data_IF_915049833154
#
_entry.id   IF_915049833154
#
_cell.length_a   1.000
_cell.length_b   1.000
_cell.length_c   1.000
_cell.angle_alpha   90.00
_cell.angle_beta   90.00
_cell.angle_gamma   90.00
#
_symmetry.space_group_name_H-M   'P 1'
#
loop_
_entity.id
_entity.type
_entity.pdbx_description
1 polymer ?
#
# COMPACT_ATOMS: atom_id res chain seq x y z
N UNK A 1 1.65 -10.27 -18.44
CA UNK A 1 1.01 -9.77 -16.61
C UNK A 1 1.05 -8.50 -16.17
N UNK A 2 -0.37 -8.07 -15.94
CA UNK A 2 -0.16 -6.65 -15.49
C UNK A 2 0.43 -6.36 -14.07
N UNK A 3 0.12 -5.25 -14.28
CA UNK A 3 0.45 -4.78 -12.59
C UNK A 3 -0.77 -3.96 -12.02
N UNK A 4 -1.74 -3.97 -11.15
CA UNK A 4 -2.11 -2.95 -10.58
C UNK A 4 -1.76 -2.73 -9.07
N UNK A 5 -2.56 -1.55 -8.84
CA UNK A 5 -2.52 -1.22 -7.22
C UNK A 5 -3.84 -0.58 -6.81
N UNK A 6 -4.49 -1.05 -5.35
CA UNK A 6 -5.40 -0.22 -4.80
C UNK A 6 -4.93 -0.32 -3.28
N UNK A 7 -5.03 0.41 -2.91
CA UNK A 7 -4.79 0.64 -1.15
C UNK A 7 -6.29 0.92 -0.91
N UNK A 8 -6.43 0.89 1.10
CA UNK A 8 -7.31 1.60 1.43
C UNK A 8 -8.62 0.39 1.34
N UNK A 9 -8.81 -0.88 1.73
CA UNK A 9 -9.43 -1.77 1.17
C UNK A 9 -10.27 -1.94 2.30
N UNK A 10 -10.16 -1.67 3.50
CA UNK A 10 -11.01 -1.85 4.91
C UNK A 10 -12.06 -2.04 5.04
N UNK A 11 -11.36 -3.64 4.59
CA UNK A 11 -12.40 -4.90 4.54
C UNK A 11 -12.94 -5.05 6.10
N UNK A 12 -14.22 -5.41 6.21
CA UNK A 12 -14.55 -5.74 7.56
C UNK A 12 -16.08 -6.74 7.54
N UNK A 13 -15.89 -7.68 7.21
CA UNK A 13 -16.51 -9.19 6.71
C UNK A 13 -17.66 -9.15 8.18
N UNK A 14 -16.88 -8.92 9.31
CA UNK A 14 -18.25 -8.98 10.44
C UNK A 14 -19.49 -7.96 10.61
N UNK A 15 -18.95 -7.05 9.61
CA UNK A 15 -20.01 -5.33 9.81
C UNK A 15 -20.32 -5.24 10.83
N UNK A 16 -19.42 -5.34 12.11
CA UNK A 16 -19.41 -4.62 13.45
C UNK A 16 -18.64 -3.23 13.37
N UNK A 17 -17.63 -3.13 12.06
CA UNK A 17 -17.26 -1.79 11.81
C UNK A 17 -17.69 -1.08 10.19
N UNK A 18 -18.63 -1.16 10.08
CA UNK A 18 -19.38 -0.59 8.33
C UNK A 18 -18.68 0.81 8.29
N UNK A 19 -18.10 0.91 6.92
CA UNK A 19 -17.48 1.96 5.91
C UNK A 19 -18.59 2.49 5.93
N UNK A 20 -19.69 2.46 5.64
CA UNK A 20 -21.46 3.30 5.53
C UNK A 20 -21.25 4.82 6.48
N UNK A 21 -20.39 4.64 7.38
CA UNK A 21 -20.47 5.53 8.17
C UNK A 21 -19.82 6.78 7.61
N UNK A 22 -19.25 6.39 6.65
CA UNK A 22 -17.77 7.49 6.25
C UNK A 22 -18.35 8.02 5.30
N UNK A 23 -20.10 7.49 4.51
CA UNK A 23 -20.69 8.17 3.75
C UNK A 23 -20.77 7.63 2.41
N UNK A 24 -21.99 7.70 1.64
CA UNK A 24 -22.66 7.18 0.76
C UNK A 24 -21.52 6.78 -0.68
N UNK A 25 -19.85 7.00 -0.63
CA UNK A 25 -19.21 6.57 -1.57
C UNK A 25 -18.66 5.37 -1.15
N UNK A 26 -18.44 5.39 0.35
CA UNK A 26 -18.28 3.92 0.86
C UNK A 26 -19.54 2.63 1.21
N UNK A 27 -20.67 2.94 0.60
CA UNK A 27 -22.38 2.45 0.69
C UNK A 27 -21.70 0.68 0.26
N UNK A 28 -21.71 -0.41 0.66
CA UNK A 28 -21.59 -1.20 0.12
C UNK A 28 -20.05 -1.74 -1.01
N UNK A 29 -18.98 -1.16 0.14
CA UNK A 29 -17.84 -0.89 -0.89
C UNK A 29 -16.87 -2.55 -1.06
N UNK A 30 -17.25 -3.60 -0.21
CA UNK A 30 -17.06 -4.23 -0.42
C UNK A 30 -17.48 -5.11 -1.86
N UNK A 31 -18.50 -4.96 -2.07
CA UNK A 31 -19.51 -5.34 -3.13
C UNK A 31 -19.07 -4.45 -4.55
N UNK A 32 -18.51 -3.24 -4.40
CA UNK A 32 -17.82 -2.23 -5.33
C UNK A 32 -16.56 -2.91 -5.72
N UNK A 33 -15.53 -3.45 -4.64
CA UNK A 33 -14.15 -3.98 -4.74
C UNK A 33 -14.37 -5.05 -5.63
N UNK A 34 -15.43 -6.02 -5.24
CA UNK A 34 -15.24 -7.14 -6.35
C UNK A 34 -15.92 -7.09 -7.19
N UNK A 35 -16.79 -5.99 -7.64
CA UNK A 35 -17.27 -6.50 -8.53
C UNK A 35 -15.93 -5.73 -10.21
N UNK A 36 -15.70 -4.75 -9.11
CA UNK A 36 -14.79 -3.71 -10.16
C UNK A 36 -13.22 -4.00 -10.14
N UNK A 37 -12.78 -4.76 -9.39
CA UNK A 37 -11.66 -5.31 -9.29
C UNK A 37 -11.97 -6.77 -10.27
N UNK A 38 -12.65 -7.07 -10.04
CA UNK A 38 -12.65 -8.56 -11.58
C UNK A 38 -13.05 -8.54 -12.19
N UNK A 39 -13.66 -7.09 -12.76
CA UNK A 39 -13.45 -6.56 -14.38
C UNK A 39 -12.48 -5.79 -14.88
N UNK A 40 -11.36 -5.95 -14.45
CA UNK A 40 -10.33 -5.12 -14.86
C UNK A 40 -8.90 -5.64 -14.97
N UNK A 41 -8.96 -7.00 -13.09
CA UNK A 41 -7.67 -7.79 -12.85
C UNK A 41 -8.27 -9.15 -13.43
N UNK A 42 -7.17 -9.57 -14.18
CA UNK A 42 -7.32 -11.02 -15.01
C UNK A 42 -6.68 -12.28 -14.01
N UNK A 43 -6.96 -13.43 -13.60
CA UNK A 43 -6.29 -14.33 -12.42
C UNK A 43 -4.57 -13.96 -12.60
N UNK A 44 -4.39 -13.64 -14.05
CA UNK A 44 -2.79 -13.82 -13.80
C UNK A 44 -1.73 -12.68 -13.58
N UNK A 45 -2.84 -11.49 -13.44
CA UNK A 45 -2.20 -9.95 -13.06
C UNK A 45 -1.48 -10.03 -11.69
N UNK A 46 -1.09 -9.23 -10.74
CA UNK A 46 -1.11 -8.81 -9.54
C UNK A 46 -1.26 -7.00 -9.12
N UNK A 47 -2.12 -7.19 -8.12
CA UNK A 47 -2.57 -5.94 -7.47
C UNK A 47 -1.21 -5.83 -6.15
N UNK A 48 -1.18 -4.72 -5.83
CA UNK A 48 -0.44 -4.41 -5.01
C UNK A 48 -1.53 -3.24 -4.16
N UNK A 49 -1.19 -3.59 -2.88
CA UNK A 49 -2.32 -3.51 -1.75
C UNK A 49 -1.42 -2.54 -0.98
N UNK A 50 -1.39 -0.87 -0.92
CA UNK A 50 -0.29 -0.79 0.20
C UNK A 50 -0.63 -0.40 1.44
N UNK A 51 -1.60 -1.60 1.94
CA UNK A 51 -2.09 -1.04 3.91
C UNK A 51 -3.44 -1.14 3.67
N UNK A 52 -3.77 -0.83 4.92
CA UNK A 52 -5.15 -0.65 5.12
C UNK A 52 -5.91 -1.73 4.98
N UNK A 53 -5.70 -2.77 5.15
CA UNK A 53 -6.30 -3.91 4.39
C UNK A 53 -7.52 -4.59 5.26
N UNK A 54 -7.88 -4.78 6.46
CA UNK A 54 -8.49 -5.15 7.29
C UNK A 54 -8.98 -4.25 8.71
N UNK A 55 -10.15 -3.88 8.99
CA UNK A 55 -10.34 -3.48 10.47
C UNK A 55 -10.48 -4.52 11.68
N UNK A 56 -9.85 -5.42 11.59
CA UNK A 56 -9.70 -6.26 12.49
C UNK A 56 -8.54 -6.26 13.52
N UNK A 57 -8.96 -6.40 14.44
CA UNK A 57 -7.75 -6.18 15.63
C UNK A 57 -6.64 -7.16 15.50
N UNK A 58 -6.93 -8.60 15.23
CA UNK A 58 -6.29 -9.74 15.32
C UNK A 58 -6.32 -10.38 14.48
N UNK A 59 -4.93 -11.15 13.76
CA UNK A 59 -4.97 -12.02 13.00
C UNK A 59 -6.16 -13.32 12.56
N UNK A 60 -6.09 -13.75 13.92
CA UNK A 60 -7.36 -14.93 13.84
C UNK A 60 -9.01 -14.44 13.63
N UNK A 61 -9.08 -12.87 13.51
CA UNK A 61 -10.54 -12.20 13.66
C UNK A 61 -10.57 -11.96 11.81
N UNK A 62 -9.26 -11.73 11.10
CA UNK A 62 -9.18 -11.31 9.55
C UNK A 62 -9.26 -11.87 9.06
N UNK A 63 -9.46 -13.50 9.22
CA UNK A 63 -9.96 -14.46 8.75
C UNK A 63 -10.44 -14.87 7.24
N UNK A 64 -12.24 -14.01 7.03
CA UNK A 64 -12.86 -13.56 6.14
C UNK A 64 -12.70 -12.94 5.30
N UNK A 65 -11.86 -11.47 5.86
CA UNK A 65 -11.30 -10.56 4.71
C UNK A 65 -10.49 -11.24 3.99
N UNK A 66 -9.25 -11.97 4.75
CA UNK A 66 -8.50 -12.77 3.51
C UNK A 66 -9.32 -13.44 2.78
N UNK A 67 -10.17 -14.28 3.23
CA UNK A 67 -11.05 -15.51 1.98
C UNK A 67 -11.73 -14.31 1.45
N UNK A 68 -12.20 -12.95 1.74
CA UNK A 68 -12.61 -12.15 0.54
C UNK A 68 -11.85 -11.56 -0.22
N UNK A 69 -10.80 -10.97 -0.01
CA UNK A 69 -9.52 -10.78 -0.75
C UNK A 69 -8.71 -12.17 -1.37
N UNK A 70 -8.57 -13.34 -1.27
CA UNK A 70 -8.01 -14.37 -1.75
C UNK A 70 -8.97 -14.58 -2.90
N UNK A 71 -10.31 -14.19 -2.76
CA UNK A 71 -11.68 -14.67 -3.68
C UNK A 71 -11.71 -14.05 -4.97
N UNK A 72 -10.94 -13.09 -4.83
CA UNK A 72 -10.50 -11.72 -6.39
C UNK A 72 -9.53 -12.29 -7.14
N UNK A 73 -9.21 -11.88 -8.55
CA UNK A 73 -8.72 -12.08 -9.39
C UNK A 73 -7.42 -11.87 -9.22
N UNK A 74 -6.40 -12.39 -9.41
CA UNK A 74 -4.55 -12.63 -9.55
C UNK A 74 -4.03 -12.53 -8.33
N UNK A 75 -2.83 -12.21 -8.18
CA UNK A 75 -1.71 -12.33 -7.10
C UNK A 75 -1.87 -10.50 -6.26
N UNK A 76 -1.74 -10.85 -5.09
CA UNK A 76 -1.63 -9.93 -4.29
C UNK A 76 -0.33 -9.45 -3.60
N UNK A 77 -0.09 -8.53 -3.51
CA UNK A 77 1.27 -7.79 -2.97
C UNK A 77 1.06 -6.91 -1.83
N UNK A 78 0.63 -7.64 -0.66
CA UNK A 78 0.03 -6.50 0.57
C UNK A 78 1.19 -5.70 1.50
N UNK A 79 0.99 -4.90 1.67
CA UNK A 79 1.60 -3.38 2.58
C UNK A 79 0.89 -3.37 3.87
N UNK A 80 1.48 -3.03 4.90
CA UNK A 80 1.19 -2.57 5.85
C UNK A 80 0.61 -0.89 5.93
N UNK A 81 -0.63 -0.91 6.54
CA UNK A 81 -0.92 0.62 6.95
C UNK A 81 -1.15 0.43 8.48
N UNK A 82 -1.68 1.37 8.58
CA UNK A 82 -2.10 2.22 9.88
C UNK A 82 -3.31 1.49 10.78
N UNK A 83 -3.83 1.22 9.94
CA UNK A 83 -5.62 0.11 10.23
C UNK A 83 -5.39 -1.02 10.89
N UNK A 84 -3.76 -1.32 10.07
CA UNK A 84 -3.82 -3.51 10.24
C UNK A 84 -3.15 -3.83 11.31
N UNK A 85 -4.01 -3.66 12.63
CA UNK A 85 -4.08 -3.90 13.71
C UNK A 85 -3.25 -5.39 14.18
N UNK A 86 -3.93 -6.13 13.40
CA UNK A 86 -3.83 -7.85 13.04
C UNK A 86 -2.11 -8.02 12.58
N UNK A 87 -1.97 -7.48 11.80
CA UNK A 87 -0.28 -7.46 10.92
C UNK A 87 0.48 -7.83 12.08
N UNK A 88 1.53 -8.81 11.92
CA UNK A 88 2.34 -9.89 12.45
C UNK A 88 3.70 -9.88 11.98
N UNK A 89 4.41 -10.80 12.32
CA UNK A 89 5.71 -11.28 11.91
C UNK A 89 5.13 -11.75 9.81
N UNK A 90 6.57 -11.94 9.83
CA UNK A 90 6.13 -12.34 8.01
C UNK A 90 5.86 -13.91 8.25
N UNK A 91 6.56 -14.82 9.20
CA UNK A 91 5.76 -16.48 9.43
C UNK A 91 5.18 -16.64 9.54
N UNK A 92 4.48 -15.75 10.48
CA UNK A 92 3.41 -15.79 11.29
C UNK A 92 1.99 -15.96 10.48
N UNK A 93 2.06 -14.79 9.59
CA UNK A 93 1.14 -14.17 8.29
C UNK A 93 0.87 -15.13 7.45
N UNK A 94 2.34 -16.01 6.86
CA UNK A 94 2.51 -16.91 6.07
C UNK A 94 2.21 -18.21 6.39
N UNK A 95 2.07 -18.07 8.02
CA UNK A 95 1.78 -19.81 7.97
C UNK A 95 0.47 -19.65 8.53
N UNK A 96 -0.39 -18.45 8.54
CA UNK A 96 -1.61 -18.41 8.87
C UNK A 96 -2.45 -18.69 7.74
N UNK A 97 -2.15 -17.99 6.80
CA UNK A 97 -2.59 -18.37 5.32
C UNK A 97 -2.66 -19.30 4.50
N UNK A 98 -1.52 -20.48 4.82
CA UNK A 98 -1.24 -21.70 4.35
C UNK A 98 -2.28 -22.73 5.25
N UNK A 99 -2.37 -22.50 6.50
CA UNK A 99 -3.32 -23.22 7.32
C UNK A 99 -4.44 -23.15 7.12
N UNK A 100 -4.80 -21.67 6.18
CA UNK A 100 -6.36 -21.44 5.45
C UNK A 100 -6.54 -21.60 4.65
N UNK A 101 -5.61 -22.32 3.80
CA UNK A 101 -5.94 -22.38 1.96
C UNK A 101 -5.81 -21.28 1.58
N UNK A 102 -5.35 -19.85 2.23
CA UNK A 102 -5.21 -18.50 1.42
C UNK A 102 -3.88 -18.98 0.04
N UNK A 103 -3.89 -18.72 -0.89
CA UNK A 103 -2.83 -18.85 -1.47
C UNK A 103 -2.53 -17.98 -2.68
N UNK A 104 -3.16 -16.72 -2.50
CA UNK A 104 -2.89 -15.46 -3.43
C UNK A 104 -2.32 -13.86 -3.16
N UNK A 105 -2.12 -14.50 -1.55
CA UNK A 105 -2.12 -13.40 -0.96
C UNK A 105 0.03 -13.17 -0.47
N UNK A 106 0.60 -12.70 -0.61
CA UNK A 106 2.11 -11.96 -0.73
C UNK A 106 2.64 -10.82 0.12
N UNK A 107 3.34 -10.95 0.95
CA UNK A 107 3.81 -9.11 1.61
C UNK A 107 5.04 -8.74 0.70
N UNK A 108 4.67 -7.23 0.97
CA UNK A 108 5.58 -6.48 -0.04
C UNK A 108 5.88 -5.48 1.33
N UNK A 109 6.70 -5.56 2.17
CA UNK A 109 7.14 -4.88 3.24
C UNK A 109 8.63 -5.33 3.55
N UNK A 110 9.67 -4.11 3.58
CA UNK A 110 11.19 -3.94 3.74
C UNK A 110 11.53 -5.04 2.64
N UNK A 111 10.68 -5.59 1.58
CA UNK A 111 11.28 -6.23 0.67
C UNK A 111 10.89 -6.11 -1.32
N UNK A 112 11.42 -6.31 -2.09
CA UNK A 112 11.00 -6.43 -3.28
C UNK A 112 10.85 -7.75 -3.83
N UNK A 113 10.08 -7.20 -5.26
CA UNK A 113 9.78 -8.08 -6.46
C UNK A 113 9.90 -7.67 -7.85
N UNK A 114 10.88 -8.22 -9.13
CA UNK A 114 10.70 -8.41 -10.06
C UNK A 114 9.63 -8.44 -11.03
N UNK A 115 9.66 -7.88 -11.51
CA UNK A 115 8.00 -8.26 -12.78
C UNK A 115 8.56 -7.51 -14.22
N UNK A 116 8.14 -7.53 -15.64
CA UNK A 116 8.60 -7.41 -16.45
C UNK A 116 9.15 -6.53 -17.29
N UNK A 117 8.47 -5.83 -16.71
CA UNK A 117 8.47 -3.34 -17.31
C UNK A 117 8.83 -3.04 -15.54
N UNK A 118 9.06 -3.23 -14.50
CA UNK A 118 9.38 -2.94 -13.33
C UNK A 118 10.20 -3.50 -12.14
N UNK A 119 10.85 -3.10 -11.09
CA UNK A 119 10.87 -3.66 -9.93
C UNK A 119 10.27 -2.92 -8.42
N UNK A 120 9.29 -3.50 -8.00
CA UNK A 120 8.22 -3.11 -7.09
C UNK A 120 9.01 -3.18 -5.57
N UNK A 121 8.78 -2.01 -4.56
CA UNK A 121 9.51 -2.45 -3.25
C UNK A 121 8.15 -1.51 -2.97
N UNK A 122 8.26 -1.41 -1.48
CA UNK A 122 7.74 -1.04 -0.36
C UNK A 122 7.63 -0.46 1.05
N UNK A 123 7.20 0.32 2.02
CA UNK A 123 7.13 0.10 3.58
C UNK A 123 5.76 0.74 3.55
N UNK A 124 5.62 0.81 5.17
CA UNK A 124 4.28 1.72 5.53
C UNK A 124 4.74 3.23 5.21
N UNK A 125 5.88 3.77 5.06
CA UNK A 125 6.23 4.88 5.43
C UNK A 125 5.93 5.98 6.54
N UNK A 126 6.03 7.22 6.88
CA UNK A 126 4.86 8.23 7.94
C UNK A 126 4.75 9.54 7.68
N UNK A 127 3.21 9.48 7.63
CA UNK A 127 2.93 10.82 8.18
C UNK A 127 2.41 11.33 8.98
N UNK A 128 2.16 12.74 9.29
CA UNK A 128 1.42 13.29 10.85
C UNK A 128 0.35 14.04 10.55
N UNK A 129 -0.86 14.26 10.66
CA UNK A 129 -1.10 15.32 10.44
C UNK A 129 -1.53 16.46 11.19
N UNK A 130 -1.29 17.79 10.62
CA UNK A 130 -1.10 18.87 11.01
C UNK A 130 -1.45 19.18 12.26
N UNK A 131 -2.47 19.02 12.54
CA UNK A 131 -3.19 18.96 13.91
C UNK A 131 -2.72 17.76 15.07
N UNK A 132 -1.93 16.21 14.76
CA UNK A 132 -1.50 15.90 15.55
C UNK A 132 0.11 15.97 15.63
N UNK A 133 1.23 17.34 15.07
CA UNK A 133 2.21 17.42 15.01
C UNK A 133 2.29 17.60 15.90
N UNK A 134 1.81 18.18 17.44
CA UNK A 134 1.70 18.77 18.63
C UNK A 134 2.23 17.62 19.42
N UNK A 135 1.26 16.59 19.38
CA UNK A 135 0.84 15.74 20.35
C UNK A 135 2.22 14.45 20.04
N UNK A 136 3.12 14.63 19.17
CA UNK A 136 4.10 13.94 19.22
C UNK A 136 5.11 14.53 19.59
N UNK A 137 6.00 14.34 20.62
CA UNK A 137 7.41 14.81 20.98
C UNK A 137 8.28 14.74 19.90
N UNK A 138 9.33 15.52 19.82
CA UNK A 138 10.19 15.82 18.70
C UNK A 138 10.77 14.63 18.56
N UNK A 139 11.40 14.08 19.57
CA UNK A 139 12.57 12.89 19.82
C UNK A 139 11.88 11.75 19.34
N UNK A 140 10.27 11.33 19.68
CA UNK A 140 9.38 10.18 19.60
C UNK A 140 9.01 10.31 17.76
N UNK A 141 9.11 11.38 17.28
CA UNK A 141 8.94 11.68 15.74
C UNK A 141 9.80 11.51 15.16
N UNK A 142 10.86 11.84 15.27
CA UNK A 142 12.57 11.62 15.00
C UNK A 142 12.90 9.90 14.84
N UNK A 143 12.27 9.09 16.04
CA UNK A 143 12.80 7.63 15.98
C UNK A 143 12.06 6.99 14.61
N UNK A 144 10.49 7.31 14.96
CA UNK A 144 9.48 6.96 14.37
C UNK A 144 9.70 6.86 12.73
N UNK A 145 10.26 8.75 12.32
CA UNK A 145 10.66 8.68 11.25
C UNK A 145 11.83 7.60 10.63
N UNK A 146 12.95 8.14 11.55
CA UNK A 146 14.16 7.26 11.29
C UNK A 146 13.59 5.90 10.73
N UNK A 147 13.52 4.95 11.33
CA UNK A 147 13.15 3.69 11.48
C UNK A 147 11.91 3.32 10.35
N UNK A 148 10.99 4.17 9.95
CA UNK A 148 10.63 3.89 8.52
C UNK A 148 11.74 3.95 7.69
N UNK A 149 12.15 5.32 7.63
CA UNK A 149 13.16 5.62 6.16
C UNK A 149 14.53 4.48 6.12
N UNK A 150 14.81 4.11 7.58
CA UNK A 150 15.70 2.70 7.22
C UNK A 150 14.99 1.55 6.62
N UNK A 151 13.67 1.38 7.22
CA UNK A 151 13.00 0.06 6.36
C UNK A 151 12.69 0.19 4.54
N UNK A 152 12.65 1.77 4.60
CA UNK A 152 12.41 1.48 2.74
C UNK A 152 13.50 1.07 2.24
N UNK A 153 15.11 2.17 2.78
CA UNK A 153 16.38 1.42 2.43
C UNK A 153 16.69 0.18 2.52
N UNK A 154 16.15 -0.61 3.07
CA UNK A 154 16.40 -1.74 3.58
C UNK A 154 15.49 -2.65 1.97
N UNK A 155 14.28 -2.09 1.68
CA UNK A 155 13.27 -2.42 0.66
C UNK A 155 14.07 -2.30 -1.10
N UNK A 156 14.42 -0.70 -0.42
CA UNK A 156 14.96 -0.43 -2.08
C UNK A 156 16.66 -0.85 -2.36
N UNK A 157 17.26 -1.29 -1.13
CA UNK A 157 18.52 -2.35 -1.29
C UNK A 157 18.30 -3.94 -1.91
N UNK A 158 17.56 -4.69 -1.84
CA UNK A 158 16.74 -5.38 -2.17
C UNK A 158 16.29 -5.35 -3.67
N UNK A 159 15.24 -4.12 -4.00
CA UNK A 159 15.26 -3.76 -5.55
C UNK A 159 15.93 -3.56 -6.18
N UNK A 160 17.48 -3.02 -5.76
CA UNK A 160 19.17 -2.94 -6.70
C UNK A 160 19.71 -4.38 -6.62
N UNK A 161 19.58 -5.05 -5.54
CA UNK A 161 19.90 -6.44 -6.52
C UNK A 161 19.13 -7.48 -6.91
N UNK A 162 17.93 -6.96 -7.77
CA UNK A 162 17.14 -7.30 -7.92
C UNK A 162 17.28 -6.31 -9.70
N UNK A 163 17.73 -5.08 -9.78
CA UNK A 163 17.80 -4.31 -10.69
C UNK A 163 19.26 -4.73 -11.44
N UNK A 164 20.53 -5.27 -10.61
CA UNK A 164 21.32 -5.44 -11.05
C UNK A 164 21.62 -6.71 -12.33
N UNK A 165 20.59 -6.97 -12.10
CA UNK A 165 20.64 -8.41 -13.04
C UNK A 165 20.00 -7.95 -14.45
N UNK A 166 19.41 -6.89 -14.74
CA UNK A 166 18.57 -5.54 -15.75
C UNK A 166 18.54 -3.95 -15.30
N UNK A 167 19.84 -3.26 -15.79
CA UNK A 167 19.81 -2.10 -15.03
C UNK A 167 18.34 -1.25 -15.89
N UNK A 168 17.90 -1.36 -16.74
CA UNK A 168 17.30 -0.59 -17.07
C UNK A 168 15.35 -0.67 -16.13
N UNK A 169 15.52 -1.88 -15.38
CA UNK A 169 13.84 -1.51 -15.24
C UNK A 169 13.50 -0.14 -14.14
N UNK A 170 12.84 0.18 -14.20
CA UNK A 170 12.17 1.38 -12.87
C UNK A 170 12.15 0.72 -11.83
N UNK A 171 12.52 1.28 -10.67
CA UNK A 171 12.42 1.34 -9.17
C UNK A 171 10.98 2.06 -9.52
N UNK A 172 9.88 1.29 -8.67
CA UNK A 172 8.45 1.61 -8.28
C UNK A 172 7.89 1.15 -6.60
N UNK A 173 7.87 2.50 -6.13
CA UNK A 173 7.96 2.59 -4.36
C UNK A 173 6.51 2.62 -4.12
N UNK A 174 6.04 1.74 -3.04
CA UNK A 174 4.21 1.05 -2.44
C UNK A 174 4.55 1.81 -1.24
N UNK A 175 3.83 2.81 -0.85
CA UNK A 175 4.14 3.45 0.42
C UNK A 175 2.23 3.51 0.89
N UNK A 176 1.98 2.87 2.40
CA UNK A 176 1.16 3.61 2.66
C UNK A 176 0.36 4.76 2.88
N UNK A 177 1.71 5.50 3.42
CA UNK A 177 1.64 7.13 4.52
C UNK A 177 2.27 7.62 2.82
N UNK A 178 1.52 9.10 2.78
CA UNK A 178 2.28 10.12 1.63
C UNK A 178 3.60 10.61 2.04
N UNK A 179 4.74 10.27 1.56
CA UNK A 179 5.79 11.49 2.17
C UNK A 179 5.49 12.60 1.43
N UNK A 180 4.79 12.68 0.83
CA UNK A 180 4.54 14.58 0.48
C UNK A 180 2.91 14.71 0.02
N UNK A 181 2.51 15.49 1.47
CA UNK A 181 1.34 15.94 0.98
C UNK A 181 0.64 17.06 1.70
N UNK A 182 -0.02 18.25 0.33
CA UNK A 182 -0.02 19.48 0.93
C UNK A 182 1.25 20.09 1.50
N UNK A 183 1.38 20.56 2.40
CA UNK A 183 2.36 21.44 2.82
C UNK A 183 3.34 20.34 3.51
N UNK A 184 2.85 19.00 4.10
CA UNK A 184 3.86 18.31 5.10
C UNK A 184 5.24 17.74 3.61
N UNK A 185 5.99 17.37 4.00
CA UNK A 185 7.25 17.01 3.58
C UNK A 185 7.70 15.86 4.27
N UNK A 186 7.95 14.53 4.49
CA UNK A 186 8.92 13.90 5.03
C UNK A 186 10.25 13.78 4.66
N UNK A 187 10.86 14.38 4.89
CA UNK A 187 12.61 14.44 3.94
C UNK A 187 13.31 13.42 4.34
N UNK A 188 13.28 12.67 5.56
CA UNK A 188 13.86 11.40 5.30
C UNK A 188 13.31 10.56 4.50
N UNK A 189 12.30 10.23 4.21
CA UNK A 189 12.03 9.37 3.46
C UNK A 189 11.93 9.98 1.87
N UNK A 190 11.53 11.14 1.73
CA UNK A 190 12.05 11.81 0.18
C UNK A 190 13.52 11.51 -0.29
N UNK A 191 14.54 11.94 0.56
CA UNK A 191 16.11 11.47 1.00
C UNK A 191 16.32 10.05 0.33
N UNK A 192 15.99 9.29 0.65
CA UNK A 192 15.67 7.79 0.41
C UNK A 192 15.06 7.78 -0.88
N UNK A 193 13.97 8.14 -1.50
CA UNK A 193 13.55 7.97 -2.59
C UNK A 193 15.10 8.68 -3.59
N UNK A 194 15.50 9.88 -3.01
CA UNK A 194 15.63 10.48 -4.50
C UNK A 194 17.55 9.22 -4.38
N UNK A 195 18.04 8.86 -3.39
CA UNK A 195 19.39 8.06 -3.03
C UNK A 195 19.58 7.30 -4.00
N UNK A 196 18.04 6.63 -4.16
CA UNK A 196 17.73 5.13 -5.19
C UNK A 196 17.28 5.72 -6.43
N UNK A 197 17.16 6.73 -6.78
CA UNK A 197 16.72 7.60 -8.40
C UNK A 197 15.17 6.61 -8.36
N UNK A 198 14.60 7.29 -7.97
CA UNK A 198 12.96 6.71 -8.00
C UNK A 198 12.43 7.71 -8.37
N UNK A 199 11.04 7.24 -9.57
CA UNK A 199 11.20 8.34 -9.82
C UNK A 199 9.58 8.36 -9.64
N UNK A 200 8.73 6.98 -9.27
CA UNK A 200 6.97 6.88 -9.04
C UNK A 200 7.10 6.13 -7.58
N UNK A 201 6.01 6.74 -6.68
CA UNK A 201 5.29 6.83 -5.72
C UNK A 201 4.09 6.33 -6.03
N UNK A 202 3.67 5.40 -5.85
CA UNK A 202 2.37 4.98 -4.78
C UNK A 202 2.34 5.03 -3.46
N UNK A 203 0.96 5.74 -2.95
CA UNK A 203 0.45 5.85 -1.77
C UNK A 203 -0.72 5.62 -1.85
N UNK A 204 -1.29 5.03 -0.14
CA UNK A 204 -2.85 5.20 -0.25
C UNK A 204 -3.04 6.52 1.44
N UNK A 205 -3.71 6.26 2.40
CA UNK A 205 -4.25 6.70 3.67
C UNK A 205 -4.94 7.78 3.40
N UNK A 206 -4.71 8.88 2.15
CA UNK A 206 -5.60 9.77 2.00
C UNK A 206 -7.18 9.85 1.49
N UNK A 207 -8.26 9.80 2.22
CA UNK A 207 -9.59 9.86 1.71
C UNK A 207 -10.45 10.86 1.80
N UNK A 208 -11.38 10.60 0.80
CA UNK A 208 -11.84 12.17 0.45
C UNK A 208 -11.53 13.31 -0.43
N UNK A 209 -10.37 13.35 -0.90
CA UNK A 209 -9.23 14.04 -1.89
C UNK A 209 -9.92 14.23 -2.90
N UNK A 210 -11.21 13.81 -3.57
CA UNK A 210 -11.59 14.08 -5.15
C UNK A 210 -11.83 15.24 -5.71
N UNK A 211 -11.14 15.84 -5.06
CA UNK A 211 -10.85 17.36 -6.30
C UNK A 211 -9.68 17.83 -6.47
N UNK A 212 -8.17 16.88 -5.74
CA UNK A 212 -7.05 16.77 -5.91
C UNK A 212 -6.21 16.29 -7.29
N UNK A 213 -5.36 16.54 -7.94
CA UNK A 213 -4.98 15.86 -8.74
C UNK A 213 -4.66 14.25 -8.72
N UNK A 214 -4.73 13.21 -8.96
CA UNK A 214 -4.53 11.75 -9.07
C UNK A 214 -3.02 11.80 -8.77
N UNK A 215 -2.24 11.97 -9.27
CA UNK A 215 -0.67 12.68 -9.60
C UNK A 215 -0.39 13.76 -9.38
N UNK A 216 0.71 13.72 -8.60
CA UNK A 216 1.02 15.25 -8.31
C UNK A 216 3.19 14.94 -8.30
N UNK A 217 3.34 15.95 -8.71
CA UNK A 217 5.15 16.20 -9.05
C UNK A 217 5.39 16.71 -8.21
N UNK A 218 6.87 16.54 -7.27
CA UNK A 218 7.42 16.75 -6.57
C UNK A 218 8.91 16.44 -6.01
N UNK A 219 9.61 17.37 -6.95
CA UNK A 219 11.12 17.45 -6.75
C UNK A 219 11.38 16.03 -7.77
N UNK A 220 11.12 16.09 -8.85
CA UNK A 220 11.26 14.98 -9.92
C UNK A 220 10.44 13.70 -9.60
N UNK A 221 9.67 13.46 -8.50
CA UNK A 221 8.89 11.93 -8.32
C UNK A 221 7.50 12.25 -8.85
N UNK A 222 6.91 11.18 -9.18
CA UNK A 222 5.58 11.25 -8.94
C UNK A 222 4.88 10.41 -8.04
N UNK A 223 4.52 11.22 -7.08
CA UNK A 223 3.41 10.86 -5.92
C UNK A 223 1.93 10.59 -6.78
N UNK A 224 1.12 9.33 -6.35
CA UNK A 224 0.01 9.30 -7.41
C UNK A 224 -0.90 8.61 -6.08
N UNK A 225 -1.73 9.09 -5.54
CA UNK A 225 -3.01 8.57 -4.79
C UNK A 225 -3.29 7.35 -5.61
N UNK A 226 -3.44 5.93 -4.98
CA UNK A 226 -3.91 4.69 -4.93
C UNK A 226 -5.32 4.26 -3.76
N UNK A 227 -5.66 5.08 -2.84
CA UNK A 227 -6.57 4.83 -1.95
C UNK A 227 -8.27 4.44 -2.73
N UNK A 228 -8.52 3.68 -2.19
CA UNK A 228 -10.09 2.43 -2.75
C UNK A 228 -10.76 3.80 -3.47
N UNK A 229 -11.35 4.42 -2.37
CA UNK A 229 -12.21 5.89 -2.46
C UNK A 229 -11.99 6.52 -3.54
N UNK A 230 -10.39 6.76 -3.47
CA UNK A 230 -10.34 7.76 -4.10
C UNK A 230 -9.88 7.16 -5.74
N UNK A 231 -10.18 5.81 -6.02
CA UNK A 231 -10.05 5.88 -7.38
C UNK A 231 -11.47 4.55 -7.83
N UNK A 232 -12.46 4.88 -7.16
CA UNK A 232 -13.77 4.70 -7.01
C UNK A 232 -13.83 2.94 -7.27
N UNK A 233 -12.90 2.31 -5.88
CA UNK A 233 -13.25 1.22 -5.71
C UNK A 233 -12.25 0.26 -7.44
N UNK A 234 -12.15 0.64 -7.97
CA UNK A 234 -11.35 0.14 -9.48
C UNK A 234 -9.85 0.40 -9.24
N UNK A 235 -9.17 -0.87 -9.27
CA UNK A 235 -7.62 -1.19 -9.28
C UNK A 235 -6.98 0.21 -10.32
N UNK A 236 -5.71 0.52 -10.10
CA UNK A 236 -5.09 1.53 -11.10
C UNK A 236 -4.31 0.79 -11.72
N UNK A 237 -4.09 0.77 -12.71
CA UNK A 237 -2.75 -0.21 -13.71
C UNK A 237 -1.68 1.06 -13.31
N UNK A 238 -0.61 0.00 -13.08
CA UNK A 238 0.56 0.55 -12.35
C UNK A 238 1.36 1.02 -14.12
N UNK A 239 1.77 2.01 -14.00
CA UNK A 239 2.10 2.14 -15.64
C UNK A 239 3.96 2.55 -14.95
N UNK A 240 5.35 2.28 -15.38
CA UNK A 240 6.63 2.37 -15.57
C UNK A 240 6.32 3.19 -16.29
N UNK A 241 7.20 4.65 -16.14
CA UNK A 241 7.16 5.46 -16.73
C UNK A 241 8.77 5.85 -17.81
#
# INVERSE_FOLDING_TARGET
>A
MSLFVMADLHLSSDRSKSMDIFGARWQDHMKKIEKNWNAVVSPEDTVIVPGDISWSLRLEDSLEDFRFLDSLNGQKLIGKGNHDFWWSTHSKLRTFWETNGIKSINILYNNAYRFDDCIVCGTRGWFVEEAQQHTIGEVEYAKIVNREAIRLRLSLEEAKKLQDQDKNLPLVVFLHFPPVWNEFVCREILDVLHEFDVKSCYFGHIHGAYHIPRTQQFEGIDFTICAADYLNFTPLPVWSI
#
